data_IF_598356252141
#
_entry.id   IF_598356252141
#
_cell.length_a   1.000
_cell.length_b   1.000
_cell.length_c   1.000
_cell.angle_alpha   90.00
_cell.angle_beta   90.00
_cell.angle_gamma   90.00
#
_symmetry.space_group_name_H-M   'P 1'
#
loop_
_entity.id
_entity.type
_entity.pdbx_description
1 polymer ?
#
# COMPACT_ATOMS: atom_id res chain seq x y z
N UNK A 1 3.93 33.87 -0.66
CA UNK A 1 4.21 32.82 -1.92
C UNK A 1 4.56 31.19 -1.31
N UNK A 2 3.96 29.87 -1.68
CA UNK A 2 4.17 28.95 -0.55
C UNK A 2 5.22 28.03 -0.99
N UNK A 3 6.15 27.96 0.29
CA UNK A 3 7.47 27.21 0.09
C UNK A 3 7.30 25.63 0.13
N UNK A 4 6.21 25.34 0.07
CA UNK A 4 5.47 24.01 0.19
C UNK A 4 5.78 23.30 -1.13
N UNK A 5 5.41 24.06 -2.22
CA UNK A 5 4.94 23.25 -3.71
C UNK A 5 6.31 23.47 -4.50
N UNK A 6 7.31 24.27 -3.93
CA UNK A 6 9.12 23.97 -4.54
C UNK A 6 9.55 23.10 -3.65
N UNK A 7 9.12 22.16 -2.54
CA UNK A 7 9.91 20.70 -1.81
C UNK A 7 9.64 19.85 -2.31
N UNK A 8 8.32 19.92 -3.33
CA UNK A 8 7.28 18.42 -3.70
C UNK A 8 8.37 17.86 -4.76
N UNK A 9 8.45 16.35 -4.75
CA UNK A 9 9.72 15.69 -5.93
C UNK A 9 8.84 14.01 -5.83
N UNK A 10 8.94 13.84 -7.73
CA UNK A 10 8.29 12.89 -7.80
C UNK A 10 9.72 11.71 -8.77
N UNK A 11 9.41 10.81 -8.69
CA UNK A 11 10.08 9.76 -9.81
C UNK A 11 9.20 8.63 -10.40
N UNK A 12 10.03 7.98 -11.44
CA UNK A 12 9.60 6.97 -12.62
C UNK A 12 10.31 6.29 -13.19
N UNK A 13 9.87 4.97 -13.48
CA UNK A 13 10.61 4.04 -14.02
C UNK A 13 9.68 3.32 -15.00
N UNK A 14 9.83 3.05 -16.17
CA UNK A 14 9.50 2.16 -16.81
C UNK A 14 10.19 0.96 -17.50
N UNK A 15 9.67 -0.22 -16.57
CA UNK A 15 10.14 -1.48 -17.56
C UNK A 15 9.77 -2.20 -18.91
N UNK A 16 10.45 -3.07 -19.60
CA UNK A 16 9.86 -4.27 -20.04
C UNK A 16 8.92 -4.81 -19.76
N UNK A 17 8.33 -5.86 -19.20
CA UNK A 17 7.91 -6.69 -18.64
C UNK A 17 7.94 -8.27 -18.38
N UNK A 18 8.37 -8.63 -19.60
CA UNK A 18 9.11 -9.47 -20.10
C UNK A 18 10.60 -9.66 -20.01
N UNK A 19 11.34 -9.04 -19.77
CA UNK A 19 12.67 -8.83 -19.51
C UNK A 19 13.50 -8.08 -18.74
N UNK A 20 12.99 -6.86 -17.79
CA UNK A 20 13.04 -6.46 -16.88
C UNK A 20 13.75 -5.12 -17.45
N UNK A 21 14.16 -4.88 -18.83
CA UNK A 21 14.82 -3.90 -19.31
C UNK A 21 14.16 -2.64 -18.79
N UNK A 22 15.07 -1.75 -18.47
CA UNK A 22 15.04 -0.12 -18.51
C UNK A 22 14.20 0.61 -19.46
N UNK A 23 13.43 1.02 -19.63
CA UNK A 23 12.95 2.00 -20.82
C UNK A 23 12.93 3.47 -20.30
N UNK A 24 12.87 3.51 -19.33
CA UNK A 24 12.68 5.32 -19.22
C UNK A 24 13.02 5.23 -17.45
N UNK A 25 13.56 6.12 -17.16
CA UNK A 25 14.01 6.19 -15.77
C UNK A 25 14.16 7.77 -15.27
N UNK A 26 13.14 8.40 -14.34
CA UNK A 26 13.35 9.57 -13.83
C UNK A 26 13.64 9.83 -12.48
N UNK A 27 14.80 9.96 -11.75
CA UNK A 27 14.75 10.54 -10.24
C UNK A 27 14.72 11.32 -9.83
N UNK A 28 14.08 12.31 -10.39
CA UNK A 28 13.45 13.79 -9.17
C UNK A 28 13.07 14.96 -10.81
N UNK A 29 12.13 15.55 -10.20
CA UNK A 29 11.90 16.66 -11.01
C UNK A 29 12.85 18.07 -11.84
N UNK A 30 14.19 17.94 -11.15
CA UNK A 30 14.70 18.65 -11.68
C UNK A 30 16.37 18.50 -10.67
N UNK A 31 17.18 17.71 -11.79
CA UNK A 31 18.35 17.15 -11.74
C UNK A 31 19.45 18.46 -11.04
N UNK A 32 19.38 19.70 -11.97
CA UNK A 32 20.35 20.85 -10.94
C UNK A 32 20.02 20.88 -9.83
N UNK A 33 18.46 21.21 -9.27
CA UNK A 33 18.28 20.79 -8.11
C UNK A 33 19.05 19.85 -7.47
N UNK A 34 18.71 18.47 -7.79
CA UNK A 34 19.02 17.29 -6.83
C UNK A 34 19.46 16.29 -7.76
N UNK A 35 20.66 15.88 -7.55
CA UNK A 35 21.01 15.10 -8.30
C UNK A 35 20.96 13.76 -7.50
N UNK A 36 19.99 13.26 -6.38
CA UNK A 36 19.67 12.19 -5.86
C UNK A 36 18.38 11.61 -6.64
N UNK A 37 18.84 10.16 -6.84
CA UNK A 37 17.59 9.19 -7.65
C UNK A 37 16.86 8.58 -7.06
N UNK A 38 15.80 8.92 -7.18
CA UNK A 38 14.53 8.77 -6.19
C UNK A 38 14.35 7.51 -6.68
N UNK A 39 13.78 6.90 -7.55
CA UNK A 39 13.49 5.96 -8.46
C UNK A 39 14.58 5.00 -7.76
N UNK A 40 15.91 4.55 -7.58
CA UNK A 40 16.40 3.69 -7.35
C UNK A 40 16.72 3.63 -5.40
N UNK A 41 16.98 4.94 -5.04
CA UNK A 41 17.65 5.23 -4.15
C UNK A 41 16.77 6.16 -2.80
N UNK A 42 15.34 6.27 -3.05
CA UNK A 42 14.48 6.36 -2.33
C UNK A 42 14.01 5.33 -1.30
N UNK A 43 14.01 4.89 0.22
CA UNK A 43 13.05 4.20 0.35
C UNK A 43 12.03 5.26 1.18
N UNK A 44 10.38 3.99 0.45
CA UNK A 44 8.96 4.52 1.08
C UNK A 44 8.46 3.36 1.06
N UNK A 45 7.33 3.70 1.59
CA UNK A 45 6.37 2.62 2.32
C UNK A 45 5.50 2.65 1.36
N UNK A 46 5.33 1.54 0.50
CA UNK A 46 4.65 1.04 -0.51
C UNK A 46 3.13 0.78 -0.86
N UNK A 47 2.77 1.76 0.81
CA UNK A 47 1.27 1.31 0.76
C UNK A 47 0.61 0.55 0.34
N UNK A 48 -0.66 0.52 -0.19
CA UNK A 48 -1.93 -0.31 -0.71
C UNK A 48 -0.46 -0.54 -1.88
N UNK A 49 0.17 -0.45 -2.59
CA UNK A 49 0.98 -0.93 -3.89
C UNK A 49 1.18 -2.57 -3.53
N UNK A 50 1.53 -3.01 -2.35
CA UNK A 50 1.31 -4.58 -2.14
C UNK A 50 0.55 -5.08 -2.14
N UNK A 51 -0.80 -4.64 -1.79
CA UNK A 51 -1.81 -5.42 -2.29
C UNK A 51 -2.24 -6.68 -2.92
N UNK A 52 -1.42 -6.98 -4.13
CA UNK A 52 -1.52 -7.67 -5.46
C UNK A 52 -0.96 -8.72 -4.94
N UNK A 53 0.33 -8.88 -4.09
CA UNK A 53 0.78 -10.16 -3.55
C UNK A 53 -0.11 -10.50 -2.46
N UNK A 54 -0.73 -9.94 -1.77
CA UNK A 54 -1.51 -10.67 -0.70
C UNK A 54 -2.70 -11.50 -1.35
N UNK A 55 -3.18 -10.81 -2.34
CA UNK A 55 -4.12 -11.11 -2.85
C UNK A 55 -4.07 -12.69 -4.38
N UNK A 56 -2.28 -12.67 -4.36
CA UNK A 56 -1.87 -13.48 -5.22
C UNK A 56 -1.80 -15.25 -3.82
N UNK A 57 -0.78 -14.77 -2.47
CA UNK A 57 -1.20 -15.75 -1.46
C UNK A 57 -2.66 -16.04 -1.83
N UNK A 58 -3.47 -14.89 -1.85
CA UNK A 58 -5.13 -15.64 -1.21
C UNK A 58 -5.46 -16.89 -2.48
N UNK A 59 -5.18 -16.50 -3.74
CA UNK A 59 -5.32 -17.55 -4.79
C UNK A 59 -4.47 -18.63 -4.61
N UNK A 60 -3.19 -18.92 -4.32
CA UNK A 60 -2.39 -19.98 -3.56
C UNK A 60 -3.09 -20.65 -2.79
N UNK A 61 -3.92 -19.65 -1.61
CA UNK A 61 -4.58 -20.86 -0.85
C UNK A 61 -5.55 -21.41 -1.48
N UNK A 62 -6.18 -21.37 -2.11
CA UNK A 62 -7.52 -21.73 -3.01
C UNK A 62 -8.90 -20.73 -3.07
N UNK A 63 -8.65 -19.53 -2.45
CA UNK A 63 -9.83 -18.44 -2.97
C UNK A 63 -9.35 -18.06 -4.18
N UNK A 64 -10.70 -17.72 -4.59
CA UNK A 64 -11.08 -17.35 -6.19
C UNK A 64 -11.81 -15.65 -6.01
N UNK A 65 -11.76 -15.04 -7.38
CA UNK A 65 -12.55 -13.90 -7.48
C UNK A 65 -13.97 -13.61 -6.38
N UNK A 66 -14.55 -14.38 -6.58
CA UNK A 66 -15.65 -14.73 -6.25
C UNK A 66 -15.61 -15.04 -4.43
N UNK A 67 -14.86 -15.47 -4.15
CA UNK A 67 -14.88 -16.04 -2.52
C UNK A 67 -15.08 -14.59 -1.91
N UNK A 68 -15.73 -14.71 -1.08
CA UNK A 68 -16.54 -13.59 0.16
C UNK A 68 -15.67 -13.77 1.16
N UNK A 69 -15.32 -12.34 1.33
CA UNK A 69 -14.03 -11.84 2.51
C UNK A 69 -15.11 -10.79 3.20
N UNK A 70 -14.71 -10.98 4.81
CA UNK A 70 -15.09 -9.63 5.55
C UNK A 70 -14.72 -8.94 5.28
N UNK A 71 -15.26 -7.47 4.84
CA UNK A 71 -14.80 -5.69 4.77
C UNK A 71 -15.71 -5.25 6.04
N UNK A 72 -14.86 -6.20 7.56
CA UNK A 72 -15.46 -5.59 8.84
C UNK A 72 -14.12 -5.33 9.64
N UNK A 73 -14.00 -4.30 10.42
CA UNK A 73 -13.21 -3.65 11.45
C UNK A 73 -12.33 -4.45 12.13
N UNK A 74 -11.29 -5.14 11.35
CA UNK A 74 -10.89 -6.37 12.42
C UNK A 74 -9.87 -5.33 13.66
N UNK A 75 -10.45 -6.12 14.84
CA UNK A 75 -9.52 -5.07 16.41
C UNK A 75 -8.28 -6.87 15.95
N UNK A 76 -6.62 -6.14 15.81
CA UNK A 76 -5.75 -6.56 16.18
C UNK A 76 -5.37 -6.24 17.35
N UNK A 77 -5.80 -7.58 18.58
CA UNK A 77 -4.88 -7.45 19.77
C UNK A 77 -3.42 -7.19 19.87
N UNK A 78 -3.11 -6.37 19.91
CA UNK A 78 -1.48 -6.40 19.79
C UNK A 78 -0.84 -7.67 20.92
N UNK A 79 -0.51 -8.70 20.14
CA UNK A 79 0.03 -10.00 20.99
C UNK A 79 1.49 -9.57 21.44
N UNK A 80 1.48 -9.74 22.47
CA UNK A 80 2.60 -8.87 23.59
C UNK A 80 2.92 -7.77 23.84
N UNK A 81 2.10 -7.45 24.88
CA UNK A 81 1.86 -5.95 25.76
C UNK A 81 2.99 -6.66 27.57
N UNK A 82 4.07 -6.16 27.20
CA UNK A 82 4.61 -5.91 28.98
C UNK A 82 3.77 -4.91 29.29
N UNK A 83 3.07 -5.31 30.54
CA UNK A 83 2.21 -4.90 31.42
C UNK A 83 2.15 -3.27 31.66
N UNK A 84 3.53 -2.58 31.33
CA UNK A 84 3.86 -1.38 31.95
C UNK A 84 4.32 -0.15 31.00
N UNK A 85 2.93 -0.41 30.07
CA UNK A 85 3.07 0.99 28.97
C UNK A 85 1.58 1.53 28.91
N UNK A 86 1.13 2.74 29.80
CA UNK A 86 0.30 3.45 29.31
C UNK A 86 -0.25 4.06 28.37
N UNK A 87 -0.01 3.26 26.85
CA UNK A 87 0.19 3.20 25.69
C UNK A 87 -0.42 2.43 24.47
N UNK A 88 -1.83 1.51 25.19
CA UNK A 88 -2.13 0.68 24.84
C UNK A 88 -3.00 1.10 23.47
N UNK A 89 -3.08 1.58 22.25
CA UNK A 89 -3.36 1.94 21.49
C UNK A 89 -3.69 1.13 20.69
N UNK A 90 -4.83 0.38 21.13
CA UNK A 90 -5.50 -0.59 19.68
C UNK A 90 -5.47 -0.15 18.39
N UNK A 91 -4.79 -0.45 17.57
CA UNK A 91 -4.63 -0.58 15.85
C UNK A 91 -6.08 -0.84 15.45
N UNK A 92 -6.80 0.75 14.87
CA UNK A 92 -8.23 0.49 14.74
C UNK A 92 -7.84 0.80 12.58
N UNK A 93 -7.41 -0.73 11.57
CA UNK A 93 -7.58 0.07 10.33
C UNK A 93 -8.89 0.19 9.95
N UNK A 94 -8.89 1.19 9.13
CA UNK A 94 -10.09 2.01 8.62
C UNK A 94 -10.07 2.10 7.01
N UNK A 95 -11.29 1.90 6.20
CA UNK A 95 -11.32 2.01 4.58
C UNK A 95 -11.16 3.40 4.62
N UNK A 96 -10.38 3.18 3.77
CA UNK A 96 -10.26 5.56 3.11
C UNK A 96 -11.85 5.72 2.94
N UNK A 97 -12.70 4.93 2.90
CA UNK A 97 -14.44 5.23 2.43
C UNK A 97 -15.14 5.66 3.83
N UNK A 98 -14.26 4.98 5.02
CA UNK A 98 -14.63 4.87 6.87
C UNK A 98 -16.54 4.13 6.44
N UNK A 99 -16.62 3.44 4.89
CA UNK A 99 -18.36 2.69 4.91
C UNK A 99 -17.54 1.21 4.72
N UNK A 100 -18.22 0.43 5.71
CA UNK A 100 -18.27 -1.15 5.89
C UNK A 100 -18.59 -1.69 5.01
N UNK A 101 -18.78 -2.74 3.64
CA UNK A 101 -19.11 -3.09 2.67
C UNK A 101 -19.62 -4.67 3.07
N UNK A 102 -19.70 -4.98 4.13
CA UNK A 102 -20.08 -6.08 4.56
C UNK A 102 -19.22 -7.71 4.29
N UNK A 103 -19.89 -7.98 3.54
CA UNK A 103 -19.61 -9.12 2.96
C UNK A 103 -18.97 -8.98 0.99
N UNK A 104 -17.90 -8.95 1.16
CA UNK A 104 -17.40 -8.55 -0.10
C UNK A 104 -16.73 -9.41 -1.08
N UNK A 105 -16.78 -9.43 -2.92
CA UNK A 105 -15.57 -10.58 -3.11
C UNK A 105 -14.34 -10.01 -3.09
N UNK A 106 -13.79 -10.91 -3.05
CA UNK A 106 -12.01 -10.48 -3.33
C UNK A 106 -11.84 -9.72 -4.42
N UNK A 107 -12.72 -9.83 -5.25
CA UNK A 107 -12.66 -8.78 -6.61
C UNK A 107 -12.79 -7.59 -6.31
N UNK A 108 -13.83 -7.62 -5.78
CA UNK A 108 -14.55 -6.12 -5.31
C UNK A 108 -13.06 -5.27 -4.24
N UNK A 109 -12.93 -6.22 -3.27
CA UNK A 109 -12.04 -5.51 -2.28
C UNK A 109 -10.52 -5.26 -3.02
N UNK A 110 -10.03 -5.92 -4.20
CA UNK A 110 -8.92 -5.30 -4.53
C UNK A 110 -9.25 -4.23 -5.68
N UNK A 111 -10.16 -4.28 -6.50
CA UNK A 111 -10.59 -2.85 -6.87
C UNK A 111 -10.90 -2.11 -6.52
N UNK A 112 -11.44 -1.81 -5.55
CA UNK A 112 -11.58 -0.42 -4.14
C UNK A 112 -10.56 -0.76 -3.53
N UNK A 113 -9.56 -0.97 -3.40
CA UNK A 113 -8.16 -1.66 -2.42
C UNK A 113 -8.85 -1.04 -1.15
N UNK A 114 -9.81 -1.81 -0.47
CA UNK A 114 -10.25 -2.40 0.65
C UNK A 114 -8.92 -2.12 1.70
N UNK A 115 -8.63 -1.71 3.07
CA UNK A 115 -7.96 -1.97 3.51
C UNK A 115 -8.27 -3.39 4.88
N UNK A 116 -9.29 -3.46 5.04
CA UNK A 116 -10.15 -4.21 5.62
C UNK A 116 -10.59 -5.34 5.10
N UNK A 117 -10.25 -5.71 4.15
CA UNK A 117 -10.35 -7.02 3.67
C UNK A 117 -9.25 -7.23 2.77
N UNK A 118 -7.75 -7.01 3.04
CA UNK A 118 -6.48 -7.26 2.87
C UNK A 118 -5.71 -7.73 4.32
#
# INVERSE_FOLDING_TARGET
SNEDEDNLNASMIVTETSTGKILALVGGIDYKKSAFNRATQAKRQFGSAIKPFVYQIAFDNGYSTTSKIPDTARNFENGNYSKNSEQNHAWHPSNYTRKFLGLVTLQEALSHSLNLAT
#
